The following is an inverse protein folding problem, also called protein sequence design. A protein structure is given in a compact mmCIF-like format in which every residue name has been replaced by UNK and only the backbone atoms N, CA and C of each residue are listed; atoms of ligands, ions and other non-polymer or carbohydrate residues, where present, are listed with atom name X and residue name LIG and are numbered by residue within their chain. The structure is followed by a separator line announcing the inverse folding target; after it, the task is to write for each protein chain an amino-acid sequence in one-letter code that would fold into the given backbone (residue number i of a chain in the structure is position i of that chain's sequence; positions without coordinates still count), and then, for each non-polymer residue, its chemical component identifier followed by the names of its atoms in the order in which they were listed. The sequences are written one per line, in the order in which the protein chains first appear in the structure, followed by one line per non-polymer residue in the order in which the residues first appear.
data_IF_106203708181
#
_entry.id   IF_106203708181
#
_cell.length_a   1.000
_cell.length_b   1.000
_cell.length_c   1.000
_cell.angle_alpha   90.00
_cell.angle_beta   90.00
_cell.angle_gamma   90.00
#
_symmetry.space_group_name_H-M   'P 1'
#
loop_
_entity.id
_entity.type
_entity.pdbx_description
1 polymer ?
#
# COMPACT_ATOMS: atom_id res chain seq x y z
N UNK A 1 -9.89 15.53 4.90
CA UNK A 1 -9.50 15.97 6.00
C UNK A 1 -8.43 16.84 5.87
N UNK A 2 -8.56 17.99 6.56
CA UNK A 2 -7.41 19.08 6.51
C UNK A 2 -6.17 18.32 7.34
N UNK A 3 -6.04 17.61 8.16
CA UNK A 3 -4.51 16.75 8.70
C UNK A 3 -4.01 15.89 8.00
N UNK A 4 -4.58 15.12 7.34
CA UNK A 4 -4.34 14.49 5.82
C UNK A 4 -3.80 15.23 5.18
N UNK A 5 -4.20 15.99 4.35
CA UNK A 5 -4.06 17.25 2.90
C UNK A 5 -2.37 17.81 3.71
N UNK A 6 -2.50 18.01 5.19
CA UNK A 6 -1.25 18.93 5.69
C UNK A 6 -0.02 17.68 5.47
N UNK A 7 -0.54 16.46 5.51
CA UNK A 7 0.36 15.17 5.74
C UNK A 7 1.15 14.85 4.20
N UNK A 8 -0.14 15.61 3.49
CA UNK A 8 0.65 15.17 1.78
C UNK A 8 1.78 16.18 1.24
N UNK A 9 2.66 15.26 0.50
CA UNK A 9 3.78 16.14 -0.24
C UNK A 9 2.81 16.72 -1.18
N UNK A 10 3.77 18.06 -1.70
CA UNK A 10 3.49 18.36 -2.98
C UNK A 10 3.31 17.96 -4.02
N UNK A 11 3.56 16.70 -4.66
CA UNK A 11 3.76 15.94 -5.68
C UNK A 11 2.60 14.48 -5.18
N UNK A 12 2.35 14.70 -4.22
CA UNK A 12 0.53 13.69 -4.22
C UNK A 12 0.84 12.47 -4.04
N UNK A 13 2.48 11.68 -3.44
CA UNK A 13 3.02 10.58 -3.42
C UNK A 13 2.09 10.36 -2.56
N UNK A 14 1.53 10.70 -0.74
CA UNK A 14 1.01 9.82 0.04
C UNK A 14 -0.07 9.58 -0.77
N UNK A 15 -1.14 10.62 -1.16
CA UNK A 15 -1.84 9.92 -1.58
C UNK A 15 -2.24 9.17 -2.33
N UNK A 16 -1.37 8.63 -3.45
CA UNK A 16 -0.70 7.29 -4.17
C UNK A 16 -0.72 6.28 -3.44
N UNK A 17 0.06 6.18 -2.74
CA UNK A 17 0.12 5.53 -1.68
C UNK A 17 -0.87 4.46 -0.98
N UNK A 18 -1.61 6.03 -0.08
CA UNK A 18 -2.76 5.66 0.27
C UNK A 18 -4.08 4.67 -0.58
N UNK A 19 -4.16 5.14 -2.02
CA UNK A 19 -4.87 4.62 -2.68
C UNK A 19 -4.46 3.11 -3.12
N UNK A 20 -3.00 3.05 -3.20
CA UNK A 20 -2.51 1.47 -3.54
C UNK A 20 -3.08 0.39 -2.22
N UNK A 21 -2.66 0.96 -0.80
CA UNK A 21 -3.36 0.00 0.19
C UNK A 21 -4.52 -0.13 0.36
N UNK A 22 -5.65 0.75 0.19
CA UNK A 22 -6.62 0.20 -0.42
C UNK A 22 -7.29 -0.22 -1.57
N UNK A 23 -6.18 -0.16 -1.95
CA UNK A 23 -7.29 -1.07 -3.81
C UNK A 23 -6.37 -2.72 -3.17
N UNK A 24 -5.11 -2.90 -2.36
CA UNK A 24 -4.90 -4.13 -1.68
C UNK A 24 -5.91 -4.31 -0.83
N UNK A 25 -6.55 -3.59 -0.02
CA UNK A 25 -7.50 -3.94 1.15
C UNK A 25 -8.71 -4.36 0.31
N UNK A 26 -9.20 -3.98 -0.94
CA UNK A 26 -10.76 -3.95 -1.57
C UNK A 26 -9.75 -5.40 -2.19
N UNK A 27 -9.06 -5.73 -2.73
CA UNK A 27 -9.20 -7.21 -3.42
C UNK A 27 -9.06 -8.21 -2.89
N UNK A 28 -7.99 -7.84 -1.31
CA UNK A 28 -8.40 -9.24 -0.25
C UNK A 28 -9.41 -9.42 0.30
N UNK A 29 -10.51 -10.22 0.29
CA UNK A 29 -11.61 -11.07 0.72
C UNK A 29 -11.50 -11.39 2.58
N UNK A 30 -10.21 -10.99 3.26
CA UNK A 30 -9.98 -10.72 4.86
C UNK A 30 -10.41 -9.84 5.39
N UNK A 31 -10.30 -9.75 6.24
CA UNK A 31 -10.19 -8.57 7.33
C UNK A 31 -8.86 -7.86 7.50
N UNK A 32 -8.74 -7.19 6.46
CA UNK A 32 -7.75 -5.85 6.69
C UNK A 32 -8.41 -5.10 7.19
N UNK A 33 -7.69 -3.49 7.51
CA UNK A 33 -7.85 -2.50 8.08
C UNK A 33 -8.75 -1.46 6.69
N UNK A 34 -9.62 -1.02 8.13
CA UNK A 34 -10.41 0.11 7.01
C UNK A 34 -9.59 1.05 6.41
N UNK A 35 -10.22 1.67 5.06
CA UNK A 35 -9.04 2.87 4.47
C UNK A 35 -8.72 4.06 5.63
N UNK A 36 -9.62 4.00 6.56
CA UNK A 36 -8.77 4.99 7.57
C UNK A 36 -7.71 4.76 7.69
N UNK A 37 -7.76 3.87 8.46
CA UNK A 37 -6.77 2.76 9.39
C UNK A 37 -5.28 3.12 8.18
N UNK A 38 -5.15 2.71 7.28
CA UNK A 38 -4.61 2.62 6.03
C UNK A 38 -4.02 3.79 5.52
N UNK A 39 -4.83 5.60 6.00
CA UNK A 39 -4.70 6.36 5.48
C UNK A 39 -3.33 6.99 6.56
N UNK A 40 -3.76 6.79 8.02
CA UNK A 40 -3.01 6.57 9.03
C UNK A 40 -1.48 6.01 8.74
N UNK A 41 -1.39 5.04 9.46
CA UNK A 41 -0.67 4.18 8.94
C UNK A 41 0.12 4.79 7.93
N UNK A 42 -0.09 4.40 6.58
CA UNK A 42 0.50 5.38 5.75
C UNK A 42 1.15 7.00 6.04
N UNK A 43 0.47 7.96 6.01
CA UNK A 43 0.72 9.02 6.94
C UNK A 43 1.76 9.29 7.77
N UNK A 44 1.98 8.37 8.56
CA UNK A 44 2.84 8.53 9.88
C UNK A 44 3.64 7.79 9.43
N UNK A 45 4.06 6.45 8.78
CA UNK A 45 5.29 5.74 8.11
C UNK A 45 5.87 5.98 6.72
N UNK A 46 5.18 7.01 5.62
CA UNK A 46 5.29 7.08 4.25
C UNK A 46 6.82 7.52 4.38
N UNK A 47 7.47 6.89 3.32
CA UNK A 47 8.83 6.49 2.71
C UNK A 47 8.99 7.21 1.26
N UNK A 48 9.56 8.44 1.03
CA UNK A 48 9.07 9.02 -0.37
C UNK A 48 10.55 8.67 -1.30
N UNK A 49 10.06 8.85 -2.46
CA UNK A 49 11.39 8.16 -3.64
C UNK A 49 11.57 8.30 -4.54
N UNK A 50 11.46 8.49 -5.76
CA UNK A 50 11.58 8.97 -6.73
C UNK A 50 10.39 8.25 -7.97
N UNK A 51 10.35 6.85 -7.37
CA UNK A 51 9.80 5.86 -7.85
C UNK A 51 8.70 5.64 -7.41
N UNK A 52 7.68 5.42 -7.40
CA UNK A 52 6.32 4.97 -6.36
C UNK A 52 6.79 3.32 -5.80
N UNK A 53 6.67 2.68 -7.37
CA UNK A 53 6.74 1.10 -6.37
C UNK A 53 7.55 0.93 -5.35
N UNK A 54 9.17 1.82 -5.56
CA UNK A 54 10.08 1.94 -4.01
C UNK A 54 10.12 2.82 -3.25
N UNK A 55 9.08 3.42 -3.19
CA UNK A 55 8.50 4.23 -1.99
C UNK A 55 7.11 3.91 -1.58
N UNK A 56 6.33 2.52 -2.12
CA UNK A 56 5.24 1.98 -1.41
C UNK A 56 5.82 0.82 -1.17
N UNK A 57 6.85 0.13 -1.52
CA UNK A 57 7.65 -0.96 -0.43
C UNK A 57 8.58 -0.47 0.30
N UNK A 58 9.14 0.89 0.87
CA UNK A 58 9.10 1.07 1.66
C UNK A 58 8.38 1.42 2.59
N UNK A 59 7.42 2.32 2.50
CA UNK A 59 6.51 2.67 3.24
C UNK A 59 5.88 1.45 3.44
N UNK A 60 5.66 0.47 3.11
CA UNK A 60 5.02 -1.33 3.89
C UNK A 60 6.09 -1.87 4.86
N UNK A 61 7.37 -1.90 4.96
CA UNK A 61 8.40 -2.24 5.63
C UNK A 61 7.73 -1.40 6.55
N UNK A 62 7.88 0.28 6.81
CA UNK A 62 8.08 1.32 7.69
C UNK A 62 6.87 0.97 8.68
N UNK A 63 5.84 0.48 7.96
CA UNK A 63 4.23 0.10 8.77
C UNK A 63 4.29 -1.05 9.15
N UNK A 64 4.74 -2.30 8.89
CA UNK A 64 5.19 -3.39 9.76
C UNK A 64 6.07 -3.22 10.72
N UNK A 65 7.09 -2.89 10.24
CA UNK A 65 8.32 -2.74 11.44
C UNK A 65 7.54 -1.71 12.31
N UNK A 66 6.48 -0.80 12.64
CA UNK A 66 6.07 -0.05 13.28
C UNK A 66 4.92 -0.86 14.07
N UNK A 67 4.24 -1.53 13.76
CA UNK A 67 3.03 -3.01 14.22
C UNK A 67 3.80 -3.88 14.80
N UNK A 68 4.98 -4.13 14.35
CA UNK A 68 5.71 -5.58 15.00
C UNK A 68 5.99 -4.85 16.10
N UNK A 69 6.52 -3.47 16.63
CA UNK A 69 6.76 -2.31 17.94
C UNK A 69 5.52 -2.69 18.86
N UNK A 70 4.59 -1.85 18.18
CA UNK A 70 3.17 -1.91 18.89
C UNK A 70 2.17 -1.39 17.85
N UNK A 71 1.17 -2.92 17.99
CA UNK A 71 -0.10 -3.20 17.14
C UNK A 71 -0.90 -2.14 17.34
N UNK A 72 -0.72 -1.20 17.12
CA UNK A 72 -1.93 0.43 17.36
C UNK A 72 -1.76 0.98 16.28
N UNK A 73 -2.97 1.82 15.98
CA UNK A 73 -3.41 3.06 15.12
C UNK A 73 -4.37 4.11 16.00
N UNK A 74 -3.23 5.16 16.22
CA UNK A 74 -3.89 6.64 16.67
C UNK A 74 -4.64 7.42 15.80
N UNK A 75 -5.93 7.58 15.97
CA UNK A 75 -6.41 8.71 15.36
C UNK A 75 -6.38 9.79 15.46
N UNK A 76 -6.08 10.59 14.61
CA UNK A 76 -4.65 12.12 14.92
C UNK A 76 -6.04 13.06 14.89
N UNK A 77 -7.54 12.77 15.17
CA UNK A 77 -8.56 13.58 14.79
C UNK A 77 -9.16 13.64 15.32
N UNK A 78 -10.21 14.56 15.91
CA UNK A 78 -11.01 14.46 16.90
C UNK A 78 -12.12 13.40 16.46
N UNK A 79 -12.75 12.32 17.75
CA UNK A 79 -12.06 12.25 19.05
C UNK A 79 -10.25 11.42 19.12
N UNK A 80 -9.23 12.81 19.37
CA UNK A 80 -7.84 12.56 18.99
C UNK A 80 -7.70 11.24 20.35
N UNK A 81 -6.10 10.66 19.46
CA UNK A 81 -5.66 9.35 20.35
C UNK A 81 -6.58 8.15 20.56
N UNK A 82 -7.80 7.94 19.98
CA UNK A 82 -8.96 6.96 20.03
C UNK A 82 -7.52 5.80 19.35
N UNK A 83 -7.17 4.71 19.98
CA UNK A 83 -6.31 3.34 18.94
C UNK A 83 -7.35 2.55 18.39
N UNK A 84 -7.66 2.82 16.88
CA UNK A 84 -8.42 1.89 16.11
C UNK A 84 -8.24 0.97 15.94
N UNK A 85 -7.03 -0.03 16.19
CA UNK A 85 -6.83 -1.46 16.27
C UNK A 85 -6.89 -2.21 17.89
N UNK A 86 -7.51 -1.45 18.51
CA UNK A 86 -7.65 -2.25 19.98
C UNK A 86 -8.54 -3.27 19.99
N UNK A 87 -9.67 -3.26 19.16
CA UNK A 87 -10.43 -4.33 18.85
C UNK A 87 -10.21 -5.70 17.83
N UNK A 88 -8.83 -5.34 17.70
CA UNK A 88 -8.78 -6.99 16.58
C UNK A 88 -7.91 -8.03 17.63
N UNK A 89 -8.87 -9.05 17.10
CA UNK A 89 -8.58 -10.14 17.76
C UNK A 89 -6.90 -10.85 17.43
N UNK A 90 -6.19 -11.84 18.19
CA UNK A 90 -4.97 -12.21 17.99
C UNK A 90 -4.92 -13.02 16.48
N UNK A 91 -5.87 -13.34 15.98
CA UNK A 91 -6.25 -13.85 15.10
C UNK A 91 -6.18 -12.92 13.89
N UNK A 92 -6.68 -11.66 13.65
CA UNK A 92 -7.00 -10.62 13.32
C UNK A 92 -5.55 -10.03 12.79
N UNK A 93 -4.75 -9.86 14.37
CA UNK A 93 -3.60 -9.13 14.41
C UNK A 93 -2.74 -10.19 13.17
N UNK A 94 -2.68 -10.90 13.39
CA UNK A 94 -1.45 -11.94 12.95
C UNK A 94 -2.11 -12.39 11.43
N UNK A 95 -3.40 -12.15 11.22
CA UNK A 95 -4.09 -12.28 9.68
C UNK A 95 -3.13 -11.06 8.92
N UNK A 96 -3.51 -10.03 9.81
CA UNK A 96 -3.27 -8.38 8.77
C UNK A 96 -1.51 -8.34 8.74
N UNK A 97 -0.24 -9.09 9.81
CA UNK A 97 0.79 -9.09 9.72
C UNK A 97 1.55 -9.83 8.86
N UNK A 98 0.73 -11.09 8.83
CA UNK A 98 1.41 -12.04 7.46
C UNK A 98 0.78 -11.64 6.37
N UNK A 99 -0.07 -10.52 5.92
CA UNK A 99 -0.74 -9.94 4.58
C UNK A 99 0.36 -9.24 4.55
N UNK A 100 0.77 -8.04 5.36
CA UNK A 100 1.91 -7.35 4.80
C UNK A 100 3.20 -8.04 4.48
N UNK A 101 3.58 -9.41 5.16
CA UNK A 101 4.93 -9.89 5.38
C UNK A 101 4.76 -10.30 3.61
N UNK A 102 3.60 -10.95 3.27
CA UNK A 102 3.82 -11.71 1.81
C UNK A 102 3.79 -10.48 0.79
N UNK A 103 2.92 -9.26 0.93
CA UNK A 103 3.51 -8.19 0.51
C UNK A 103 4.63 -7.58 0.09
N UNK A 104 5.34 -7.35 1.47
CA UNK A 104 6.76 -7.12 0.60
C UNK A 104 7.15 -7.71 0.47
N UNK A 105 7.01 -9.34 0.56
CA UNK A 105 8.18 -10.03 0.00
C UNK A 105 7.69 -10.22 -1.89
N UNK A 106 6.70 -10.06 -2.09
CA UNK A 106 6.81 -10.04 -3.38
C UNK A 106 7.07 -8.54 -4.44
N UNK A 107 6.88 -7.35 -3.03
CA UNK A 107 7.43 -6.48 -3.56
C UNK A 107 9.15 -6.28 -3.68
N UNK A 108 9.46 -6.68 -2.87
CA UNK A 108 11.10 -6.66 -2.76
C UNK A 108 11.03 -7.43 -3.92
N UNK A 109 10.70 -8.86 -4.17
CA UNK A 109 11.45 -9.80 -5.20
C UNK A 109 10.74 -9.23 -6.65
N UNK A 110 9.80 -8.56 -6.80
CA UNK A 110 9.40 -7.50 -8.05
C UNK A 110 10.83 -6.43 -8.05
N UNK A 111 11.06 -5.70 -7.01
CA UNK A 111 11.65 -4.45 -7.28
C UNK A 111 13.64 -5.14 -7.92
N UNK A 112 13.89 -6.65 -7.25
CA UNK A 112 15.11 -7.04 -7.53
C UNK A 112 15.37 -7.12 -9.54
N UNK A 113 16.40 -6.47 -9.69
CA UNK A 113 16.82 -6.23 -10.96
C UNK A 113 17.25 -7.39 -11.89
N UNK A 114 17.17 -8.31 -10.81
CA UNK A 114 17.72 -9.25 -11.35
C UNK A 114 15.78 -10.65 -11.92
N UNK A 115 15.20 -9.79 -11.11
CA UNK A 115 13.78 -10.51 -11.84
C UNK A 115 13.02 -9.97 -13.07
N UNK A 116 12.52 -10.74 -14.03
CA UNK A 116 12.24 -10.50 -15.36
C UNK A 116 10.42 -9.49 -14.95
N UNK A 117 10.83 -8.99 -15.85
CA UNK A 117 9.24 -7.91 -15.56
C UNK A 117 8.07 -8.61 -15.33
N UNK A 118 7.79 -10.03 -16.30
CA UNK A 118 6.49 -11.02 -15.95
C UNK A 118 6.54 -11.18 -14.72
N UNK A 119 7.39 -11.94 -14.31
CA UNK A 119 7.42 -12.22 -13.28
C UNK A 119 7.59 -11.21 -11.81
N UNK A 120 7.99 -9.69 -12.17
CA UNK A 120 7.14 -8.83 -10.97
C UNK A 120 6.11 -8.55 -11.35
N UNK A 121 5.83 -8.57 -12.47
CA UNK A 121 3.86 -8.02 -12.91
C UNK A 121 2.91 -9.04 -11.84
N UNK A 122 3.36 -10.21 -12.08
CA UNK A 122 3.02 -11.39 -11.20
C UNK A 122 2.60 -11.07 -9.66
N UNK A 123 3.88 -10.70 -9.71
CA UNK A 123 3.95 -10.58 -8.31
C UNK A 123 3.54 -9.49 -7.59
N UNK A 124 2.92 -8.02 -8.38
CA UNK A 124 1.67 -7.27 -7.88
C UNK A 124 0.56 -7.79 -8.18
N UNK A 125 0.18 -8.74 -9.51
CA UNK A 125 -1.14 -8.89 -9.31
C UNK A 125 -1.36 -10.23 -8.44
N UNK A 126 -0.75 -10.77 -7.30
CA UNK A 126 -1.02 -11.02 -6.35
C UNK A 126 -1.30 -10.58 -5.14
N UNK A 127 -1.33 -9.47 -5.49
CA UNK A 127 -2.17 -8.32 -4.50
C UNK A 127 -2.82 -7.37 -5.12
N UNK A 128 -3.08 -6.90 -6.25
CA UNK A 128 -3.71 -6.08 -6.33
C UNK A 128 -5.08 -6.73 -7.39
N UNK A 129 -4.76 -7.63 -7.67
CA UNK A 129 -5.47 -8.44 -9.02
C UNK A 129 -4.93 -8.29 -10.42
N UNK A 130 -5.74 -9.01 -11.58
CA UNK A 130 -5.11 -9.04 -12.78
C UNK A 130 -5.84 -7.71 -13.84
N UNK A 131 -7.45 -7.83 -12.81
CA UNK A 131 -7.82 -6.33 -13.30
C UNK A 131 -7.42 -4.93 -13.06
N UNK A 132 -7.02 -4.76 -11.77
CA UNK A 132 -6.48 -3.63 -11.45
C UNK A 132 -4.89 -3.95 -11.88
N UNK A 133 -3.75 -4.40 -11.99
CA UNK A 133 -3.36 -4.40 -12.69
C UNK A 133 -2.72 -5.36 -14.09
N UNK A 134 -3.00 -4.80 -14.74
CA UNK A 134 -2.96 -5.82 -15.82
C UNK A 134 -1.24 -5.98 -16.19
N UNK A 135 -1.25 -6.80 -16.44
CA UNK A 135 0.35 -7.10 -16.88
C UNK A 135 0.19 -7.23 -18.57
N UNK A 136 0.50 -6.42 -19.36
CA UNK A 136 0.11 -5.93 -20.68
C UNK A 136 1.61 -6.07 -21.48
N UNK A 137 2.30 -7.33 -21.47
CA UNK A 137 3.46 -7.44 -22.21
C UNK A 137 3.28 -7.49 -23.54
N UNK A 138 3.39 -6.31 -23.81
CA UNK A 138 3.62 -6.54 -25.53
C UNK A 138 4.47 -7.39 -26.01
N UNK A 139 4.86 -8.22 -26.57
CA UNK A 139 5.98 -8.60 -27.66
C UNK A 139 6.62 -7.47 -28.19
N UNK A 140 7.85 -6.43 -27.66
CA UNK A 140 8.11 -4.92 -27.98
C UNK A 140 7.39 -4.03 -28.26
N UNK A 141 7.26 -3.14 -27.14
CA UNK A 141 7.62 -1.82 -27.20
C UNK A 141 7.11 -0.98 -25.96
N UNK A 142 7.89 -0.09 -25.29
CA UNK A 142 8.18 0.69 -24.34
C UNK A 142 6.66 0.97 -23.86
N UNK A 143 5.91 0.73 -22.89
CA UNK A 143 5.28 1.18 -22.78
C UNK A 143 5.31 2.02 -21.15
N UNK A 144 4.70 3.20 -20.92
CA UNK A 144 4.72 4.05 -19.89
C UNK A 144 3.63 3.34 -18.68
N UNK A 145 4.45 3.46 -17.32
CA UNK A 145 3.64 3.15 -16.43
C UNK A 145 2.14 3.27 -16.00
N UNK A 146 1.69 4.23 -16.31
CA UNK A 146 0.23 4.87 -15.72
C UNK A 146 -0.51 5.13 -16.88
N UNK A 147 -1.42 4.62 -17.40
CA UNK A 147 -2.83 5.33 -18.04
C UNK A 147 -2.82 6.46 -17.48
N UNK A 148 -2.55 7.20 -18.77
CA UNK A 148 -4.09 8.90 -18.47
C UNK A 148 -5.47 8.04 -17.90
N UNK A 149 -6.13 8.18 -17.12
CA UNK A 149 -7.31 7.53 -17.32
C UNK A 149 -7.73 9.46 -16.69
N UNK A 150 -8.16 10.07 -17.73
CA UNK A 150 -9.29 10.79 -17.97
C UNK A 150 -10.72 10.20 -18.08
N UNK A 151 -11.43 10.65 -16.49
CA UNK A 151 -12.53 10.49 -16.57
C UNK A 151 -13.24 11.90 -16.74
N UNK A 152 -13.99 12.16 -17.66
CA UNK A 152 -14.72 13.45 -17.77
C UNK A 152 -16.05 13.20 -16.53
N UNK A 153 -16.45 14.11 -16.10
CA UNK A 153 -17.51 14.39 -15.28
C UNK A 153 -17.63 13.72 -13.55
#
# INVERSE_FOLDING_TARGET
MQWFNNKADKDGQLKRIVRYLKAWSDYRRGELPSGLIFSILAANNISHHDRDDMAFYKTLVKIKSSLDRNFVCYRPTTPAYEDLLTGYSKTNTNYFLGQLDSFIQSAEKALDEKTMEKDACKGWQQHFGEDRFPCNLSSAETITIFPNTGFLY
#
